data_IF_772143393798
#
_entry.id   IF_772143393798
#
_cell.length_a   1.000
_cell.length_b   1.000
_cell.length_c   1.000
_cell.angle_alpha   90.00
_cell.angle_beta   90.00
_cell.angle_gamma   90.00
#
_symmetry.space_group_name_H-M   'P 1'
#
loop_
_entity.id
_entity.type
_entity.pdbx_description
1 polymer ?
#
# COMPACT_ATOMS: atom_id res chain seq x y z
N UNK A 1 -7.12 14.29 -1.21
CA UNK A 1 -7.55 13.25 -1.63
C UNK A 1 -7.36 12.54 -0.76
N UNK A 2 -8.34 11.21 -0.80
CA UNK A 2 -8.28 10.30 0.29
C UNK A 2 -7.15 9.17 -0.37
N UNK A 3 -6.45 8.91 0.65
CA UNK A 3 -5.14 7.62 0.82
C UNK A 3 -5.16 6.27 1.03
N UNK A 4 -5.30 5.05 0.52
CA UNK A 4 -5.57 4.04 0.99
C UNK A 4 -4.31 3.23 1.01
N UNK A 5 -3.62 2.87 1.87
CA UNK A 5 -2.50 1.92 2.16
C UNK A 5 -2.39 0.46 2.28
N UNK A 6 -2.22 -0.77 1.38
CA UNK A 6 -2.43 -1.76 1.67
C UNK A 6 -1.85 -2.47 1.61
N UNK A 7 -1.22 -3.31 2.99
CA UNK A 7 -0.09 -4.16 3.44
C UNK A 7 -0.46 -5.35 2.74
N UNK A 8 0.40 -6.35 2.47
CA UNK A 8 -0.08 -7.75 1.77
C UNK A 8 1.50 -8.69 2.48
N UNK A 9 0.99 -9.38 3.63
CA UNK A 9 1.90 -10.35 4.19
C UNK A 9 1.61 -11.71 3.43
N UNK A 10 2.73 -12.46 2.33
CA UNK A 10 2.89 -13.43 1.30
C UNK A 10 1.46 -14.05 1.13
N UNK A 11 0.87 -12.68 -0.09
CA UNK A 11 -0.01 -13.13 -0.37
C UNK A 11 -1.47 -12.73 0.45
N UNK A 12 -1.60 -12.38 1.66
CA UNK A 12 -2.87 -12.16 2.44
C UNK A 12 -2.47 -10.97 2.98
N UNK A 13 -3.74 -9.95 2.79
CA UNK A 13 -4.17 -8.92 3.03
C UNK A 13 -3.80 -8.82 4.43
N UNK A 14 -2.89 -8.09 5.16
CA UNK A 14 -2.46 -7.93 6.54
C UNK A 14 -3.00 -6.56 6.81
N UNK A 15 -2.51 -5.81 6.88
CA UNK A 15 -3.28 -4.20 6.96
C UNK A 15 -3.68 -3.27 6.33
N UNK A 16 -4.84 -2.42 6.38
CA UNK A 16 -5.49 -1.08 5.84
C UNK A 16 -5.49 -0.56 6.16
N UNK A 17 -4.66 0.95 5.66
CA UNK A 17 -4.95 2.28 6.54
C UNK A 17 -5.56 3.33 5.51
N UNK A 18 -6.35 4.27 5.83
CA UNK A 18 -6.86 5.04 5.37
C UNK A 18 -6.51 6.53 6.26
N UNK A 19 -6.57 7.72 5.23
CA UNK A 19 -5.87 9.05 5.60
C UNK A 19 -6.28 9.97 4.75
N UNK A 20 -6.94 11.10 4.55
CA UNK A 20 -7.10 11.88 4.06
C UNK A 20 -6.28 12.91 3.87
N UNK A 21 -4.66 13.06 4.59
CA UNK A 21 -3.81 14.10 4.49
C UNK A 21 -2.37 13.35 4.12
N UNK A 22 -1.68 14.09 3.23
CA UNK A 22 -0.91 13.19 2.33
C UNK A 22 0.82 12.88 2.72
N UNK A 23 1.34 14.38 3.77
CA UNK A 23 2.04 13.47 4.85
C UNK A 23 2.04 12.70 5.95
N UNK A 24 1.08 12.16 6.15
CA UNK A 24 0.53 10.93 7.18
C UNK A 24 0.36 9.65 6.26
N UNK A 25 -0.04 9.81 4.64
CA UNK A 25 -0.02 8.47 4.20
C UNK A 25 1.48 8.06 3.65
N UNK A 26 2.02 9.04 3.05
CA UNK A 26 3.73 8.57 3.82
C UNK A 26 4.76 8.34 4.41
N UNK A 27 4.07 8.88 5.84
CA UNK A 27 4.42 8.17 6.93
C UNK A 27 4.22 6.37 6.94
N UNK A 28 2.76 6.57 6.75
CA UNK A 28 2.51 4.99 7.33
C UNK A 28 2.78 4.13 6.39
N UNK A 29 3.02 4.56 4.64
CA UNK A 29 3.75 3.75 3.96
C UNK A 29 4.74 3.24 4.44
N UNK A 30 5.61 4.44 4.63
CA UNK A 30 7.04 4.16 5.43
C UNK A 30 7.22 3.24 6.41
N UNK A 31 6.01 3.18 7.27
CA UNK A 31 6.35 2.29 8.28
C UNK A 31 5.51 0.92 8.24
N UNK A 32 4.52 0.82 6.89
CA UNK A 32 4.29 -0.74 6.76
C UNK A 32 5.69 -1.26 5.83
N UNK A 33 5.89 -0.33 4.83
CA UNK A 33 7.12 -0.65 4.33
C UNK A 33 8.46 -1.54 5.41
N UNK A 34 8.49 -0.80 6.06
CA UNK A 34 9.70 -0.87 7.47
C UNK A 34 9.17 -2.67 7.88
N UNK A 35 7.88 -2.27 7.96
CA UNK A 35 7.26 -3.41 8.72
C UNK A 35 7.45 -5.00 7.81
N UNK A 36 7.53 -4.49 6.71
CA UNK A 36 7.17 -5.90 5.51
C UNK A 36 8.96 -5.94 5.17
N UNK A 37 9.50 -5.46 5.66
CA UNK A 37 11.29 -5.74 5.17
C UNK A 37 11.36 -4.80 3.74
N UNK A 38 10.42 -4.36 2.77
CA UNK A 38 10.24 -4.02 1.56
C UNK A 38 10.83 -2.28 1.57
N UNK A 39 11.46 -2.02 0.47
CA UNK A 39 11.50 -0.67 -0.09
C UNK A 39 10.73 -0.05 -0.08
N UNK A 40 10.23 1.56 0.11
CA UNK A 40 9.90 2.21 0.51
C UNK A 40 10.11 3.08 -1.36
N UNK A 41 11.04 2.99 -2.23
CA UNK A 41 11.41 3.45 -3.05
C UNK A 41 10.34 2.98 -4.13
N UNK A 42 9.82 3.19 -4.72
CA UNK A 42 8.35 2.32 -5.93
C UNK A 42 9.28 1.27 -6.69
N UNK A 43 10.39 2.03 -7.15
CA UNK A 43 11.30 0.85 -8.53
C UNK A 43 12.17 -0.34 -7.71
N UNK A 44 12.47 -0.22 -6.63
CA UNK A 44 13.37 -0.72 -5.67
C UNK A 44 12.56 -2.15 -5.31
N UNK A 45 11.25 -1.75 -4.83
CA UNK A 45 10.07 -2.82 -4.34
C UNK A 45 9.39 -3.37 -5.35
N UNK A 46 9.13 -2.88 -6.87
CA UNK A 46 8.96 -3.07 -7.99
C UNK A 46 9.83 -4.45 -8.48
N UNK A 47 10.76 -4.57 -8.32
CA UNK A 47 11.80 -5.10 -8.19
C UNK A 47 11.99 -6.47 -7.40
N UNK A 48 11.80 -6.22 -6.03
CA UNK A 48 11.93 -7.01 -5.15
C UNK A 48 10.16 -7.89 -4.94
N UNK A 49 8.99 -7.43 -5.88
CA UNK A 49 8.08 -8.34 -5.96
C UNK A 49 8.17 -9.06 -7.15
N UNK A 50 9.07 -8.74 -8.24
CA UNK A 50 9.22 -9.82 -9.72
C UNK A 50 10.23 -10.94 -9.07
N UNK A 51 10.99 -10.55 -8.11
CA UNK A 51 12.14 -11.68 -7.90
C UNK A 51 11.42 -12.69 -7.01
N UNK A 52 10.72 -12.30 -5.85
CA UNK A 52 10.16 -13.21 -5.24
C UNK A 52 8.50 -14.21 -5.63
N UNK A 53 8.53 -15.21 -5.20
CA UNK A 53 6.96 -15.85 -5.59
C UNK A 53 6.21 -15.60 -4.48
N UNK A 54 6.44 -15.23 -3.36
CA UNK A 54 5.70 -15.09 -2.55
C UNK A 54 6.07 -13.52 -1.89
N UNK A 55 5.97 -12.81 -2.42
CA UNK A 55 6.76 -11.08 -1.55
C UNK A 55 5.59 -11.05 -0.55
N UNK A 56 6.09 -9.92 0.25
CA UNK A 56 5.25 -9.10 1.40
C UNK A 56 5.62 -7.82 0.03
N UNK A 57 4.49 -7.25 -0.30
CA UNK A 57 3.60 -6.16 -1.16
C UNK A 57 3.17 -5.07 -0.17
N UNK A 58 3.35 -3.62 -0.67
CA UNK A 58 2.79 -2.42 -0.13
C UNK A 58 2.03 -1.57 -1.17
N UNK A 59 0.97 -1.27 -1.33
CA UNK A 59 0.74 -0.72 -2.27
C UNK A 59 -0.35 0.50 -1.34
N UNK A 60 -0.13 2.09 -2.81
CA UNK A 60 -0.43 3.12 -2.75
C UNK A 60 -1.55 3.41 -3.05
N UNK A 61 -2.85 3.72 -2.87
CA UNK A 61 -3.93 4.26 -3.96
C UNK A 61 -4.52 6.13 -3.38
N UNK A 62 -4.59 6.83 -4.54
CA UNK A 62 -5.26 7.99 -4.37
C UNK A 62 -6.59 7.57 -4.93
N UNK A 63 -7.98 7.85 -3.69
CA UNK A 63 -8.87 7.57 -4.44
C UNK A 63 -9.62 8.82 -4.50
N UNK A 64 -10.60 9.07 -5.25
CA UNK A 64 -11.05 10.29 -5.96
C UNK A 64 -12.85 10.44 -5.05
N UNK A 65 -13.13 11.27 -4.53
CA UNK A 65 -14.05 11.71 -3.84
C UNK A 65 -15.13 11.33 -4.11
N UNK A 66 -15.59 10.85 -6.16
CA UNK A 66 -16.56 10.79 -6.09
C UNK A 66 -17.16 9.12 -6.66
N UNK A 67 -16.52 8.48 -5.84
CA UNK A 67 -16.71 6.97 -5.60
C UNK A 67 -18.08 6.25 -5.40
N UNK A 68 -19.27 6.27 -5.85
CA UNK A 68 -20.29 5.65 -5.78
C UNK A 68 -19.74 3.92 -5.94
N UNK A 69 -20.31 3.54 -4.33
CA UNK A 69 -20.82 1.66 -4.50
C UNK A 69 -22.40 1.75 -5.23
N UNK A 70 -22.05 1.12 -6.11
CA UNK A 70 -23.25 0.67 -6.60
C UNK A 70 -23.59 -1.02 -5.99
N UNK A 71 -24.19 -0.86 -5.20
CA UNK A 71 -24.89 -2.45 -4.78
C UNK A 71 -25.17 -3.37 -5.64
N UNK A 72 -24.79 -4.31 -6.38
CA UNK A 72 -25.52 -5.06 -6.88
C UNK A 72 -25.77 -6.00 -6.20
#
# INVERSE_FOLDING_TARGET
MPHVIVGVWQGIVDEVRLTKDEEKAKEIEQKICKEFEVSFEEKEREEYYEKNAEPNEVYHFTVREDFTVEEE
#
